data_IF_999321004128
#
_entry.id   IF_999321004128
#
_cell.length_a   1.000
_cell.length_b   1.000
_cell.length_c   1.000
_cell.angle_alpha   90.00
_cell.angle_beta   90.00
_cell.angle_gamma   90.00
#
_symmetry.space_group_name_H-M   'P 1'
#
loop_
_entity.id
_entity.type
_entity.pdbx_description
1 polymer ?
#
# COMPACT_ATOMS: atom_id res chain seq x y z
N UNK A 1 17.63 -7.94 2.39
CA UNK A 1 16.15 -7.47 2.56
C UNK A 1 15.12 -8.30 3.85
N UNK A 2 14.60 -7.37 4.82
CA UNK A 2 14.06 -8.17 5.76
C UNK A 2 12.33 -7.58 5.79
N UNK A 3 11.05 -8.25 5.80
CA UNK A 3 10.14 -7.79 5.74
C UNK A 3 9.04 -7.83 6.96
N UNK A 4 9.25 -7.34 7.83
CA UNK A 4 7.79 -7.39 9.02
C UNK A 4 6.87 -7.00 8.57
N UNK A 5 5.99 -8.24 9.32
CA UNK A 5 4.53 -7.76 9.21
C UNK A 5 4.26 -7.20 10.74
N UNK A 6 3.48 -6.27 10.55
CA UNK A 6 2.64 -5.44 11.65
C UNK A 6 1.36 -5.46 11.82
N UNK A 7 0.48 -6.53 10.96
CA UNK A 7 -0.64 -6.84 10.66
C UNK A 7 -1.91 -5.97 9.86
N UNK A 8 -2.51 -6.70 9.14
CA UNK A 8 -3.33 -6.76 8.12
C UNK A 8 -2.21 -6.39 7.05
N UNK A 9 -2.67 -5.79 6.30
CA UNK A 9 -1.88 -4.65 5.15
C UNK A 9 -0.73 -3.99 5.53
N UNK A 10 0.01 -4.33 6.89
CA UNK A 10 0.91 -2.89 7.12
C UNK A 10 1.92 -4.07 7.53
N UNK A 11 3.42 -3.79 6.95
CA UNK A 11 4.89 -4.12 7.02
C UNK A 11 5.43 -3.08 6.92
N UNK A 12 7.21 -3.56 7.64
CA UNK A 12 7.86 -2.57 7.64
C UNK A 12 8.89 -3.51 6.61
N UNK A 13 9.54 -3.14 5.27
CA UNK A 13 10.50 -3.51 5.03
C UNK A 13 11.66 -2.75 4.93
N UNK A 14 13.06 -3.53 5.58
CA UNK A 14 14.16 -2.91 5.87
C UNK A 14 15.58 -3.33 4.59
N UNK A 15 16.36 -2.34 4.53
CA UNK A 15 17.62 -2.83 3.19
C UNK A 15 18.42 -1.71 3.82
N UNK A 16 19.49 -1.98 3.43
CA UNK A 16 21.09 -1.64 3.95
C UNK A 16 20.65 0.14 3.29
N UNK A 17 20.10 0.41 2.58
CA UNK A 17 19.39 1.69 2.00
C UNK A 17 18.68 2.51 2.46
N UNK A 18 18.06 1.69 2.94
CA UNK A 18 16.74 1.97 3.54
C UNK A 18 15.36 1.61 4.27
N UNK A 19 14.48 2.01 4.62
CA UNK A 19 13.66 1.47 5.46
C UNK A 19 12.04 1.74 4.90
N UNK A 20 11.01 1.22 4.40
CA UNK A 20 10.13 1.94 3.97
C UNK A 20 9.21 0.92 5.25
N UNK A 21 7.55 1.49 6.18
CA UNK A 21 6.48 1.49 6.44
C UNK A 21 5.46 1.21 5.65
N UNK A 22 4.39 0.04 5.35
CA UNK A 22 2.97 -0.15 4.35
C UNK A 22 2.14 0.35 5.26
N UNK A 23 1.21 0.81 4.84
CA UNK A 23 -0.29 1.01 5.31
C UNK A 23 -0.29 0.76 6.69
N UNK A 24 0.40 1.48 7.95
CA UNK A 24 0.34 1.20 8.84
C UNK A 24 -1.07 1.46 9.46
N UNK A 25 -1.91 0.50 10.00
CA UNK A 25 -3.45 0.71 10.82
C UNK A 25 -3.57 -0.67 12.31
N UNK A 26 -3.90 0.31 13.11
CA UNK A 26 -4.15 -0.16 14.85
C UNK A 26 -5.57 0.15 15.05
N UNK A 27 -5.81 1.44 15.15
CA UNK A 27 -7.24 2.02 15.15
C UNK A 27 -8.43 1.34 15.01
N UNK A 28 -9.70 0.84 15.22
CA UNK A 28 -10.67 0.18 14.58
C UNK A 28 -11.52 1.47 13.45
N UNK A 29 -12.00 0.29 12.52
CA UNK A 29 -12.34 1.12 11.52
C UNK A 29 -13.86 1.10 11.22
N UNK A 30 -14.82 1.81 10.06
CA UNK A 30 -16.32 1.35 9.87
C UNK A 30 -17.07 1.01 11.17
N UNK A 31 -16.98 2.27 12.10
CA UNK A 31 -17.98 1.93 13.34
C UNK A 31 -17.34 1.09 13.81
N UNK A 32 -16.08 0.40 14.13
CA UNK A 32 -15.49 -0.53 14.53
C UNK A 32 -16.10 -1.79 14.28
N UNK A 33 -16.65 -2.07 13.43
CA UNK A 33 -16.63 -3.26 12.71
C UNK A 33 -15.24 -3.64 12.19
N UNK A 34 -14.78 -3.03 11.91
CA UNK A 34 -13.17 -3.77 11.33
C UNK A 34 -12.32 -2.90 12.26
N UNK A 35 -11.15 -4.01 12.58
CA UNK A 35 -10.02 -4.30 13.55
C UNK A 35 -9.45 -5.07 13.46
N UNK A 36 -8.05 -4.59 13.36
CA UNK A 36 -6.76 -5.38 13.19
C UNK A 36 -6.74 -6.97 14.46
N UNK A 37 -6.71 -8.03 13.70
CA UNK A 37 -6.78 -9.12 14.65
C UNK A 37 -5.38 -10.17 14.60
N UNK A 38 -4.81 -10.29 14.83
CA UNK A 38 -4.42 -10.56 16.56
C UNK A 38 -4.10 -8.61 16.82
N UNK A 39 -4.14 -7.85 17.66
CA UNK A 39 -4.79 -7.27 18.07
C UNK A 39 -2.79 -6.32 18.48
N UNK A 40 -2.52 -5.29 17.15
CA UNK A 40 -1.18 -4.89 16.97
C UNK A 40 -0.84 -4.13 17.50
N UNK A 41 -1.55 -3.46 18.70
CA UNK A 41 -1.39 -1.84 19.29
C UNK A 41 -0.64 -1.98 19.89
N UNK A 42 0.17 -2.94 21.08
CA UNK A 42 1.42 -3.34 21.58
C UNK A 42 2.38 -3.48 21.23
N UNK A 43 3.02 -3.49 19.65
CA UNK A 43 3.97 -3.63 19.15
C UNK A 43 4.75 -1.92 19.41
N UNK A 44 6.23 -2.11 19.31
CA UNK A 44 7.16 -1.34 19.49
C UNK A 44 6.72 -0.22 18.57
N UNK A 45 5.81 0.90 17.90
CA UNK A 45 4.97 1.33 16.81
C UNK A 45 5.96 2.77 16.94
N UNK A 46 7.00 3.50 18.27
CA UNK A 46 8.14 4.20 18.53
C UNK A 46 9.12 4.02 17.47
N UNK A 47 9.83 2.71 17.28
CA UNK A 47 10.68 2.18 16.28
C UNK A 47 10.04 1.44 15.22
N UNK A 48 9.10 1.27 15.14
CA UNK A 48 8.50 0.59 13.88
C UNK A 48 8.16 1.69 13.10
N UNK A 49 7.99 3.23 13.48
CA UNK A 49 7.33 4.32 12.86
C UNK A 49 8.18 4.95 12.62
N UNK A 50 9.76 4.98 12.72
CA UNK A 50 10.56 5.67 12.47
C UNK A 50 11.70 4.60 11.48
N UNK A 51 10.77 5.24 9.98
CA UNK A 51 11.13 5.16 8.65
C UNK A 51 12.03 6.30 7.82
N UNK A 52 12.95 5.79 6.74
CA UNK A 52 13.13 6.47 6.34
C UNK A 52 11.91 7.17 5.13
N UNK A 53 11.15 6.07 5.00
CA UNK A 53 9.94 6.24 3.71
C UNK A 53 8.82 5.28 4.30
N UNK A 54 7.80 6.49 3.92
CA UNK A 54 6.18 5.50 4.47
C UNK A 54 5.79 5.75 2.84
N UNK A 55 4.84 4.64 2.56
CA UNK A 55 3.89 4.59 1.94
C UNK A 55 2.58 3.90 2.26
N UNK A 56 1.51 4.70 1.55
CA UNK A 56 0.03 4.65 2.20
C UNK A 56 -0.91 4.18 0.32
N UNK A 57 -1.17 3.18 0.56
CA UNK A 57 -1.67 2.62 -0.68
C UNK A 57 -2.82 3.45 -1.49
N UNK A 58 -3.88 3.61 -0.71
CA UNK A 58 -5.32 4.68 -0.59
C UNK A 58 -5.60 4.87 0.25
N UNK A 59 -6.78 5.43 0.52
CA UNK A 59 -7.73 6.52 1.78
C UNK A 59 -8.24 5.67 2.20
N UNK A 60 -8.82 3.89 2.03
CA UNK A 60 -9.74 3.42 3.27
C UNK A 60 -9.37 3.26 4.75
N UNK A 61 -10.11 3.11 5.34
CA UNK A 61 -9.64 3.42 7.01
C UNK A 61 -9.02 2.58 7.53
N UNK A 62 -8.74 1.18 6.92
CA UNK A 62 -8.12 0.23 7.35
C UNK A 62 -6.31 0.08 6.31
N UNK A 63 -6.41 0.68 5.77
CA UNK A 63 -4.55 1.23 5.18
C UNK A 63 -4.48 2.34 5.76
N UNK A 64 -5.56 4.14 5.95
CA UNK A 64 -5.21 4.88 6.44
C UNK A 64 -5.60 5.75 7.52
N UNK A 65 -5.03 4.82 8.69
CA UNK A 65 -4.93 5.06 9.95
C UNK A 65 -4.84 6.47 10.51
N UNK A 66 -5.44 7.24 10.20
CA UNK A 66 -5.45 8.71 10.43
C UNK A 66 -4.56 9.25 11.98
N UNK A 67 -5.11 8.43 12.98
CA UNK A 67 -4.58 8.52 13.96
C UNK A 67 -3.49 8.07 14.60
N UNK A 68 -3.10 7.04 13.91
CA UNK A 68 -1.66 6.12 14.20
C UNK A 68 -0.70 6.87 13.24
N UNK A 69 -1.01 7.50 12.38
CA UNK A 69 -0.45 8.01 11.19
C UNK A 69 0.15 9.68 11.88
N UNK A 70 -0.66 10.07 12.74
CA UNK A 70 -0.23 11.18 12.89
C UNK A 70 0.63 11.12 14.49
N UNK A 71 0.19 10.15 15.51
CA UNK A 71 1.28 9.94 16.72
C UNK A 71 2.79 9.28 16.42
N UNK A 72 2.49 8.36 15.81
CA UNK A 72 3.80 7.23 15.89
C UNK A 72 4.92 7.32 14.28
N UNK A 73 4.43 8.00 12.70
CA UNK A 73 5.05 7.91 12.29
C UNK A 73 6.13 9.14 11.93
N UNK A 74 7.19 9.21 11.51
CA UNK A 74 8.28 9.98 11.73
C UNK A 74 7.78 10.95 10.83
N UNK A 75 7.67 12.21 10.81
CA UNK A 75 7.64 13.07 9.92
C UNK A 75 8.66 13.58 9.05
N UNK A 76 9.89 13.46 9.39
CA UNK A 76 10.98 13.08 8.59
C UNK A 76 10.65 12.27 7.56
N UNK A 77 9.68 10.88 7.02
CA UNK A 77 10.08 10.37 6.35
C UNK A 77 9.35 10.74 5.30
N UNK A 78 9.70 10.40 4.02
CA UNK A 78 9.58 10.52 2.37
C UNK A 78 7.98 9.72 2.34
N UNK A 79 7.34 10.36 2.37
CA UNK A 79 6.36 9.62 1.43
C UNK A 79 5.88 9.94 0.06
N UNK A 80 5.55 8.22 -0.20
CA UNK A 80 5.97 7.82 -1.58
C UNK A 80 4.30 8.05 -2.03
N UNK A 81 4.32 8.69 -2.97
CA UNK A 81 3.01 8.93 -3.68
C UNK A 81 2.58 8.06 -4.60
N UNK A 82 1.38 7.29 -4.88
CA UNK A 82 0.95 6.97 -6.09
C UNK A 82 0.11 7.94 -6.93
N UNK A 83 0.30 7.86 -8.14
CA UNK A 83 0.41 8.78 -9.53
C UNK A 83 -1.35 8.74 -9.33
N UNK A 84 -2.20 9.34 -8.44
CA UNK A 84 -3.51 9.36 -8.13
C UNK A 84 -4.08 10.41 -9.14
N UNK A 85 -5.09 10.63 -9.85
CA UNK A 85 -5.26 11.86 -10.72
C UNK A 85 -6.57 13.06 -9.57
N UNK A 86 -6.06 13.09 -8.11
CA UNK A 86 -6.85 13.98 -7.36
C UNK A 86 -5.49 13.89 -6.25
N UNK A 87 -5.33 14.89 -5.57
CA UNK A 87 -4.52 15.05 -4.60
C UNK A 87 -5.05 15.13 -3.29
N UNK A 88 -6.25 14.53 -3.12
CA UNK A 88 -6.56 14.03 -1.84
C UNK A 88 -6.22 13.20 -0.64
N UNK A 89 -5.22 12.29 -1.33
CA UNK A 89 -4.38 11.36 -0.07
C UNK A 89 -2.91 11.99 0.18
N UNK A 90 -2.49 13.17 -0.97
CA UNK A 90 -1.26 14.22 -0.30
C UNK A 90 -1.78 14.82 0.65
N UNK A 91 -2.96 15.62 0.26
CA UNK A 91 -3.97 16.46 1.30
C UNK A 91 -4.15 16.07 2.47
N UNK A 92 -4.30 14.54 2.82
CA UNK A 92 -5.01 14.36 4.40
C UNK A 92 -3.63 14.18 5.13
N UNK A 93 -2.70 13.58 4.18
CA UNK A 93 -1.00 13.32 4.86
C UNK A 93 -0.72 14.74 4.72
N UNK A 94 -0.80 15.69 4.18
CA UNK A 94 0.25 17.08 4.78
C UNK A 94 -0.83 17.49 6.10
N UNK A 95 -2.16 17.31 5.80
CA UNK A 95 -2.94 17.63 7.28
C UNK A 95 -2.71 16.57 8.29
N UNK A 96 -1.78 15.54 8.39
CA UNK A 96 -1.43 15.04 9.47
C UNK A 96 0.36 15.10 9.35
N UNK A 97 0.88 16.26 8.96
CA UNK A 97 2.44 16.96 9.21
C UNK A 97 3.38 16.35 8.71
N UNK A 98 2.97 15.42 7.19
CA UNK A 98 3.59 15.24 6.52
C UNK A 98 4.13 16.58 5.46
N UNK A 99 5.36 16.32 5.35
CA UNK A 99 6.43 17.69 4.36
C UNK A 99 6.69 17.41 3.87
N UNK A 100 7.58 15.94 3.58
CA UNK A 100 8.54 15.24 2.26
C UNK A 100 7.83 14.37 1.49
N UNK A 101 7.80 14.62 0.14
CA UNK A 101 6.72 14.06 -0.32
C UNK A 101 7.47 13.34 -1.89
N UNK A 102 7.81 11.66 -2.63
CA UNK A 102 8.28 11.19 -4.13
C UNK A 102 7.14 11.37 -4.50
N UNK A 103 6.35 12.17 -5.66
CA UNK A 103 5.78 11.89 -6.40
C UNK A 103 6.06 10.64 -7.28
N UNK A 104 5.30 9.77 -7.46
CA UNK A 104 6.23 8.80 -8.61
C UNK A 104 4.86 8.59 -9.60
N UNK A 105 5.64 8.67 -10.79
CA UNK A 105 4.64 8.07 -12.00
C UNK A 105 4.55 6.31 -11.77
N UNK A 106 2.84 5.88 -12.82
CA UNK A 106 2.42 5.08 -12.60
C UNK A 106 3.42 3.93 -13.39
N UNK A 107 4.30 2.63 -13.07
CA UNK A 107 5.03 1.77 -14.04
C UNK A 107 6.40 2.01 -14.37
N UNK A 108 6.87 3.15 -13.77
CA UNK A 108 7.93 4.06 -13.75
C UNK A 108 9.21 3.39 -12.43
N UNK A 109 10.43 2.92 -12.58
CA UNK A 109 11.10 2.69 -11.77
C UNK A 109 11.55 3.92 -11.47
N UNK A 110 11.57 4.57 -10.24
CA UNK A 110 12.21 5.31 -9.20
C UNK A 110 13.56 4.50 -8.26
N UNK A 111 14.89 5.14 -8.47
CA UNK A 111 15.66 4.93 -8.26
C UNK A 111 16.47 5.92 -6.81
N UNK A 112 16.03 5.46 -5.31
CA UNK A 112 16.33 6.25 -4.44
C UNK A 112 17.65 5.61 -3.52
N UNK A 113 17.86 6.89 -2.98
CA UNK A 113 19.07 7.12 -2.02
C UNK A 113 20.01 5.08 -1.97
N UNK A 114 21.03 5.36 -1.76
CA UNK A 114 21.61 4.00 -1.53
C UNK A 114 21.26 2.69 -2.22
N UNK A 115 20.97 2.86 -3.85
CA UNK A 115 20.24 2.09 -4.95
C UNK A 115 19.32 1.39 -4.63
N UNK A 116 18.31 1.86 -3.22
CA UNK A 116 16.97 1.20 -3.10
C UNK A 116 15.71 1.46 -4.39
N UNK A 117 15.32 0.69 -5.07
CA UNK A 117 14.43 1.19 -6.30
C UNK A 117 12.87 0.82 -5.90
N UNK A 118 12.33 1.56 -6.03
CA UNK A 118 10.60 1.39 -6.05
C UNK A 118 9.51 1.68 -7.34
N UNK A 119 8.80 0.72 -7.33
CA UNK A 119 7.46 1.44 -8.58
C UNK A 119 6.64 0.97 -8.29
N UNK A 120 5.49 2.36 -7.93
CA UNK A 120 4.32 1.71 -7.72
C UNK A 120 3.14 2.03 -9.20
N UNK A 121 2.18 1.20 -9.41
CA UNK A 121 1.65 1.47 -9.95
C UNK A 121 0.38 1.32 -9.69
N UNK A 122 -0.51 3.07 -10.12
CA UNK A 122 -1.41 3.41 -9.51
C UNK A 122 -3.00 2.80 -10.45
N UNK A 123 -3.58 2.21 -9.80
CA UNK A 123 -4.80 1.78 -10.67
C UNK A 123 -6.09 2.81 -10.11
N UNK A 124 -6.38 3.51 -10.92
CA UNK A 124 -7.20 4.57 -11.52
C UNK A 124 -8.76 4.02 -12.21
N UNK A 125 -9.41 3.00 -12.48
CA UNK A 125 -10.20 2.93 -12.92
C UNK A 125 -11.71 3.30 -11.89
N UNK A 126 -12.79 3.68 -12.51
CA UNK A 126 -13.93 3.51 -11.21
C UNK A 126 -13.91 2.13 -10.78
N UNK A 127 -13.90 1.08 -11.46
CA UNK A 127 -13.89 -0.32 -10.84
C UNK A 127 -13.19 -0.99 -10.03
N UNK A 128 -12.18 -0.28 -9.36
CA UNK A 128 -10.78 -0.59 -8.65
C UNK A 128 -10.86 0.21 -7.52
N UNK A 129 -12.09 0.77 -6.88
CA UNK A 129 -12.67 1.63 -5.88
C UNK A 129 -12.93 3.33 -5.98
N UNK A 130 -13.73 3.74 -5.63
CA UNK A 130 -14.04 5.37 -5.57
C UNK A 130 -13.21 6.44 -5.64
N UNK A 131 -11.41 5.95 -5.49
CA UNK A 131 -10.57 7.19 -5.01
C UNK A 131 -9.21 6.04 -5.24
N UNK A 132 -9.39 5.01 -6.14
CA UNK A 132 -8.21 5.05 -6.60
C UNK A 132 -7.79 3.46 -5.34
N UNK A 133 -6.52 2.41 -6.61
CA UNK A 133 -5.66 1.53 -5.40
C UNK A 133 -4.35 1.69 -5.65
N UNK A 134 -3.54 1.16 -4.96
CA UNK A 134 -2.00 1.52 -5.96
C UNK A 134 -1.48 -0.17 -5.16
N UNK A 135 -0.10 -0.65 -5.79
CA UNK A 135 0.45 -1.55 -5.54
C UNK A 135 2.32 -0.95 -5.45
N UNK A 136 2.77 -0.96 -4.59
CA UNK A 136 4.34 -1.07 -4.19
C UNK A 136 5.51 -2.17 -4.53
N UNK A 137 6.21 -1.94 -5.83
CA UNK A 137 7.39 -3.33 -6.25
C UNK A 137 8.94 -2.55 -5.56
N UNK A 138 9.18 -3.33 -4.81
CA UNK A 138 10.75 -2.53 -4.50
C UNK A 138 11.83 -3.86 -4.74
N UNK A 139 12.58 -3.51 -4.96
CA UNK A 139 14.15 -3.81 -5.62
C UNK A 139 14.96 -3.71 -4.50
N UNK A 140 15.62 -3.83 -3.73
CA UNK A 140 17.61 -3.68 -3.56
C UNK A 140 18.25 -4.82 -3.81
N UNK A 141 19.27 -4.64 -4.34
CA UNK A 141 20.53 -5.71 -4.32
C UNK A 141 20.04 -6.91 -4.88
N UNK A 142 18.89 -6.61 -6.32
CA UNK A 142 18.40 -7.84 -6.82
C UNK A 142 17.43 -8.38 -6.29
N UNK A 143 17.28 -8.14 -4.93
CA UNK A 143 15.81 -8.74 -4.04
C UNK A 143 14.55 -8.16 -4.66
N UNK A 144 13.53 -8.46 -5.40
CA UNK A 144 12.88 -7.87 -5.62
C UNK A 144 11.03 -8.32 -5.03
N UNK A 145 10.34 -7.73 -4.68
CA UNK A 145 8.92 -7.99 -3.59
C UNK A 145 8.16 -7.16 -4.25
N UNK A 146 7.13 -7.80 -4.44
CA UNK A 146 5.79 -6.77 -4.62
C UNK A 146 4.84 -6.84 -3.36
N UNK A 147 4.68 -5.51 -3.09
CA UNK A 147 3.10 -5.43 -2.32
C UNK A 147 2.22 -5.41 -3.36
N UNK A 148 1.30 -6.31 -3.30
CA UNK A 148 0.24 -5.98 -4.59
C UNK A 148 -0.90 -4.89 -3.45
N UNK A 149 -1.32 -5.68 -2.26
CA UNK A 149 -2.35 -4.96 -1.45
C UNK A 149 -3.15 -4.94 -2.06
N UNK A 150 -4.76 -4.48 -2.10
CA UNK A 150 -5.82 -4.36 -2.51
C UNK A 150 -5.72 -4.06 -3.65
N UNK A 151 -4.94 -3.79 -4.44
CA UNK A 151 -4.75 -3.51 -6.16
C UNK A 151 -5.14 -4.91 -7.20
N UNK A 152 -5.92 -4.68 -8.14
CA UNK A 152 -6.71 -5.55 -8.63
C UNK A 152 -5.72 -5.48 -10.26
N UNK A 153 -4.53 -5.51 -10.66
CA UNK A 153 -4.36 -5.46 -11.89
C UNK A 153 -4.75 -6.22 -12.86
N UNK A 154 -5.15 -5.99 -14.23
CA UNK A 154 -5.98 -6.75 -14.73
C UNK A 154 -4.30 -7.17 -15.86
N UNK A 155 -3.20 -6.91 -16.02
CA UNK A 155 -2.31 -7.23 -16.61
C UNK A 155 -1.04 -7.37 -15.16
N UNK A 156 -0.23 -7.78 -15.29
CA UNK A 156 1.14 -7.65 -14.40
C UNK A 156 2.42 -8.02 -15.45
N UNK A 157 2.14 -7.71 -16.77
CA UNK A 157 3.42 -7.88 -17.86
C UNK A 157 4.47 -6.87 -17.53
N UNK A 158 4.08 -6.06 -16.55
CA UNK A 158 5.23 -4.55 -16.39
C UNK A 158 6.37 -5.48 -14.99
N UNK A 159 5.01 -6.17 -14.07
CA UNK A 159 6.20 -6.65 -12.91
C UNK A 159 6.97 -7.54 -13.49
N UNK A 160 6.91 -8.70 -14.33
CA UNK A 160 7.42 -9.25 -15.20
C UNK A 160 8.41 -9.31 -16.08
N UNK A 161 8.36 -8.15 -16.43
CA UNK A 161 9.60 -7.45 -17.56
C UNK A 161 10.62 -7.25 -16.36
N UNK A 162 10.42 -6.57 -15.08
CA UNK A 162 10.72 -6.13 -13.82
C UNK A 162 11.68 -7.30 -13.24
N UNK A 163 11.71 -8.70 -13.67
CA UNK A 163 11.88 -10.10 -13.40
C UNK A 163 11.34 -10.64 -11.96
N UNK A 164 12.03 -11.65 -11.97
CA UNK A 164 11.44 -12.87 -11.10
C UNK A 164 11.46 -12.10 -9.88
N UNK A 165 9.61 -11.86 -8.94
CA UNK A 165 9.46 -11.04 -7.58
C UNK A 165 9.47 -12.79 -6.50
N UNK A 166 10.77 -12.20 -5.28
CA UNK A 166 11.19 -13.46 -4.37
C UNK A 166 9.77 -13.30 -3.60
N UNK A 167 9.10 -12.03 -3.00
CA UNK A 167 8.21 -12.24 -1.90
C UNK A 167 7.04 -11.50 -2.69
N UNK A 168 5.38 -11.81 -2.82
CA UNK A 168 4.37 -10.90 -3.08
C UNK A 168 3.60 -11.24 -2.19
N UNK A 169 2.94 -10.03 -1.74
CA UNK A 169 1.97 -9.98 -0.41
C UNK A 169 1.03 -9.42 -1.53
N UNK A 170 -0.27 -10.01 -1.13
CA UNK A 170 -1.16 -10.19 -1.88
C UNK A 170 -2.63 -10.35 -0.93
N UNK A 171 -3.83 -9.86 -0.99
CA UNK A 171 -5.15 -9.57 -0.30
C UNK A 171 -5.37 -10.74 -0.31
N UNK A 172 -5.84 -11.74 0.45
CA UNK A 172 -6.26 -13.26 0.48
C UNK A 172 -7.72 -13.05 0.90
N UNK A 173 -8.70 -12.18 1.26
CA UNK A 173 -9.24 -11.93 2.35
C UNK A 173 -10.81 -10.84 1.60
N UNK A 174 -11.97 -10.38 1.02
CA UNK A 174 -12.19 -9.23 0.47
C UNK A 174 -13.48 -8.91 0.63
N UNK A 175 -13.31 -7.78 1.95
CA UNK A 175 -14.23 -6.71 2.03
C UNK A 175 -14.66 -5.99 1.25
N UNK A 176 -15.24 -6.19 0.08
CA UNK A 176 -15.17 -5.68 -1.35
C UNK A 176 -16.45 -4.63 -1.23
N UNK A 177 -16.78 -3.66 -1.80
CA UNK A 177 -17.56 -2.93 -2.59
C UNK A 177 -18.22 -3.40 -4.32
N UNK A 178 -17.40 -4.60 -4.83
CA UNK A 178 -17.28 -5.54 -5.85
C UNK A 178 -18.79 -6.40 -5.84
N UNK A 179 -19.24 -6.47 -7.27
CA UNK A 179 -20.82 -6.92 -6.74
C UNK A 179 -20.99 -8.81 -6.99
N UNK A 180 -19.96 -9.41 -6.30
CA UNK A 180 -20.17 -10.39 -5.87
C UNK A 180 -21.52 -10.88 -4.86
N UNK A 181 -21.93 -9.83 -4.16
CA UNK A 181 -23.47 -9.39 -3.58
C UNK A 181 -24.41 -9.12 -4.58
N UNK A 182 -24.18 -8.68 -5.57
CA UNK A 182 -25.21 -8.01 -6.38
C UNK A 182 -26.05 -9.15 -7.55
N UNK A 183 -27.29 -9.08 -7.48
CA UNK A 183 -27.89 -10.23 -8.29
C UNK A 183 -27.38 -9.66 -9.58
N UNK A 184 -26.12 -10.15 -10.45
CA UNK A 184 -25.42 -10.48 -11.46
C UNK A 184 -26.07 -11.43 -12.65
N UNK A 185 -26.18 -11.51 -13.53
CA UNK A 185 -26.22 -12.89 -14.45
C UNK A 185 -25.02 -13.89 -14.46
N UNK A 186 -24.78 -15.30 -14.37
CA UNK A 186 -23.78 -16.03 -14.07
C UNK A 186 -22.73 -14.91 -15.30
N UNK A 187 -23.23 -15.29 -16.31
CA UNK A 187 -21.97 -14.73 -17.43
C UNK A 187 -21.04 -13.39 -16.77
N UNK A 188 -21.81 -12.23 -16.38
CA UNK A 188 -21.35 -11.24 -16.07
C UNK A 188 -20.37 -11.38 -14.96
N UNK A 189 -20.97 -12.45 -13.68
CA UNK A 189 -19.98 -12.64 -12.82
C UNK A 189 -18.67 -13.44 -13.00
N UNK A 190 -19.02 -14.28 -13.82
CA UNK A 190 -17.62 -14.90 -14.67
C UNK A 190 -17.16 -14.05 -15.30
N UNK A 191 -17.47 -13.27 -16.35
CA UNK A 191 -16.54 -12.47 -16.91
C UNK A 191 -15.60 -11.41 -16.21
N UNK A 192 -16.53 -11.08 -14.79
CA UNK A 192 -15.87 -10.04 -13.78
C UNK A 192 -14.79 -10.75 -13.06
N UNK A 193 -15.28 -11.89 -12.28
CA UNK A 193 -14.05 -12.66 -11.92
C UNK A 193 -12.96 -13.43 -12.88
N UNK A 194 -13.19 -13.28 -14.36
CA UNK A 194 -12.33 -13.54 -15.11
C UNK A 194 -10.95 -12.50 -14.43
N UNK A 195 -10.21 -12.57 -13.85
CA UNK A 195 -9.02 -11.57 -13.95
C UNK A 195 -7.84 -12.35 -14.39
#
# INVERSE_FOLDING_TARGET
>A
MRITGTGHASMRIDTAAGSILCDPWVNPAYFASWFPFPDNSLLDWETLGDVDYLYVSHLHRDHFDAEHLKRFISKKATVLLPEYPTSQLEDELRALGFTSFLRTKSDEVHELDGGLKVMIQALISPTDGPIGDSSLWVEYDGIRVLNQNDARPADLTRFNELGHVHAHMLQFSGAIWYPMVYELPENAKTAFGKQ
#
